data_IF_696154361249
#
_entry.id   IF_696154361249
#
_cell.length_a   1.000
_cell.length_b   1.000
_cell.length_c   1.000
_cell.angle_alpha   90.00
_cell.angle_beta   90.00
_cell.angle_gamma   90.00
#
_symmetry.space_group_name_H-M   'P 1'
#
loop_
_entity.id
_entity.type
_entity.pdbx_description
1 polymer ?
#
# COMPACT_ATOMS: atom_id res chain seq x y z
N UNK A 1 -27.09 -0.71 35.80
CA UNK A 1 -27.17 -0.63 34.26
C UNK A 1 -26.55 -0.61 33.69
N UNK A 2 -25.04 0.16 34.26
CA UNK A 2 -23.52 -0.75 33.63
C UNK A 2 -23.22 -1.84 33.57
N UNK A 3 -23.59 -1.79 34.86
CA UNK A 3 -23.07 -3.53 35.18
C UNK A 3 -23.55 -4.92 34.04
N UNK A 4 -24.71 -4.35 34.02
CA UNK A 4 -25.82 -5.13 33.35
C UNK A 4 -25.05 -5.05 32.02
N UNK A 5 -24.80 -3.89 31.25
CA UNK A 5 -24.23 -4.11 29.89
C UNK A 5 -22.93 -4.73 30.00
N UNK A 6 -21.90 -4.21 30.74
CA UNK A 6 -20.41 -4.89 31.16
C UNK A 6 -20.55 -6.71 30.94
N UNK A 7 -21.52 -7.50 31.90
CA UNK A 7 -22.16 -8.73 31.98
C UNK A 7 -22.30 -9.56 30.53
N UNK A 8 -23.25 -8.71 29.86
CA UNK A 8 -23.28 -8.67 28.42
C UNK A 8 -22.32 -8.87 26.99
N UNK A 9 -21.67 -8.11 27.50
CA UNK A 9 -20.58 -7.79 26.27
C UNK A 9 -19.39 -8.97 27.02
N UNK A 10 -19.10 -8.91 28.13
CA UNK A 10 -18.23 -10.09 28.54
C UNK A 10 -19.01 -11.88 27.93
N UNK A 11 -20.07 -12.14 27.96
CA UNK A 11 -20.86 -12.96 27.07
C UNK A 11 -20.48 -13.40 26.06
N UNK A 12 -19.97 -12.04 25.18
CA UNK A 12 -19.72 -12.28 23.88
C UNK A 12 -18.41 -12.61 23.39
N UNK A 13 -17.61 -12.46 24.37
CA UNK A 13 -16.01 -12.27 24.49
C UNK A 13 -15.70 -13.94 24.26
N UNK A 14 -15.01 -14.01 23.37
CA UNK A 14 -14.15 -15.30 23.22
C UNK A 14 -13.40 -15.93 24.25
N UNK A 15 -13.93 -17.13 24.75
CA UNK A 15 -12.94 -18.10 25.63
C UNK A 15 -12.05 -17.89 25.98
N UNK A 16 -10.54 -17.57 24.66
CA UNK A 16 -9.26 -17.84 25.14
C UNK A 16 -8.63 -16.30 25.34
N UNK A 17 -9.15 -15.47 25.83
CA UNK A 17 -8.47 -14.09 25.87
C UNK A 17 -7.77 -14.18 27.78
N UNK A 18 -6.38 -14.81 27.67
CA UNK A 18 -5.71 -14.28 28.49
C UNK A 18 -6.07 -12.76 29.21
N UNK A 19 -6.25 -12.75 30.42
CA UNK A 19 -6.55 -11.16 30.91
C UNK A 19 -7.38 -10.97 30.97
N UNK A 20 -8.53 -10.81 30.90
CA UNK A 20 -9.97 -10.79 30.71
C UNK A 20 -10.06 -10.55 32.54
N UNK A 21 -10.02 -11.42 33.25
CA UNK A 21 -9.91 -11.24 34.90
C UNK A 21 -9.46 -9.67 34.97
N UNK A 22 -7.71 -9.59 34.76
CA UNK A 22 -7.25 -8.21 34.91
C UNK A 22 -8.20 -6.86 34.48
N UNK A 23 -8.36 -7.27 33.32
CA UNK A 23 -9.08 -6.17 32.76
C UNK A 23 -10.62 -5.55 33.21
N UNK A 24 -11.30 -6.62 33.70
CA UNK A 24 -12.57 -6.31 34.29
C UNK A 24 -12.54 -6.62 35.88
N UNK A 25 -11.04 -6.21 36.27
CA UNK A 25 -10.89 -5.75 37.82
C UNK A 25 -10.48 -4.39 37.63
N UNK A 26 -10.03 -3.74 36.65
CA UNK A 26 -9.44 -2.68 36.33
C UNK A 26 -10.52 -1.38 35.68
N UNK A 27 -11.58 -1.91 35.28
CA UNK A 27 -13.14 -1.97 34.73
C UNK A 27 -13.51 -1.28 36.45
N UNK A 28 -13.64 -2.18 37.01
CA UNK A 28 -13.98 -1.84 38.02
C UNK A 28 -14.06 -0.94 39.27
N UNK A 29 -12.62 -0.46 38.94
CA UNK A 29 -11.63 0.12 39.62
C UNK A 29 -11.63 1.51 38.84
N UNK A 30 -12.21 2.03 37.86
CA UNK A 30 -12.61 2.60 37.01
C UNK A 30 -13.74 3.87 37.62
N UNK A 31 -14.65 2.66 37.90
CA UNK A 31 -15.87 2.96 38.49
C UNK A 31 -15.99 3.61 39.98
N UNK A 32 -15.23 3.27 40.40
CA UNK A 32 -14.63 3.91 42.28
C UNK A 32 -14.14 5.42 41.92
N UNK A 33 -13.45 5.69 41.03
CA UNK A 33 -12.23 6.42 40.55
C UNK A 33 -12.43 7.10 39.21
N UNK A 34 -12.96 8.47 38.87
CA UNK A 34 -13.28 8.81 38.00
C UNK A 34 -11.54 9.69 37.90
N UNK A 35 -10.59 8.96 37.29
CA UNK A 35 -9.26 8.92 36.65
C UNK A 35 -9.50 9.16 35.25
N UNK A 36 -8.65 10.35 34.45
CA UNK A 36 -8.90 10.29 33.26
C UNK A 36 -8.03 9.19 31.88
N UNK A 37 -6.73 9.35 32.86
CA UNK A 37 -5.96 8.22 32.69
C UNK A 37 -5.81 6.66 32.85
N UNK A 38 -6.64 7.07 33.79
CA UNK A 38 -7.59 5.41 33.77
C UNK A 38 -8.44 4.55 32.91
N UNK A 39 -9.19 5.71 32.36
CA UNK A 39 -10.43 5.53 31.73
C UNK A 39 -9.75 5.47 30.20
N UNK A 40 -8.72 6.30 29.85
CA UNK A 40 -8.01 5.75 28.35
C UNK A 40 -7.91 4.65 28.54
N UNK A 41 -6.84 4.29 29.33
CA UNK A 41 -6.27 2.75 29.30
C UNK A 41 -7.30 2.07 29.38
N UNK A 42 -8.68 1.68 30.08
CA UNK A 42 -9.33 1.19 29.67
C UNK A 42 -10.44 1.05 28.37
N UNK A 43 -10.27 2.04 27.81
CA UNK A 43 -10.91 2.30 26.26
C UNK A 43 -9.70 1.45 25.61
N UNK A 44 -8.73 1.59 25.58
CA UNK A 44 -7.91 1.02 25.24
C UNK A 44 -8.13 -0.41 24.88
N UNK A 45 -7.47 -1.33 26.14
CA UNK A 45 -8.19 -2.20 26.30
C UNK A 45 -9.33 -2.75 26.04
N UNK A 46 -10.34 -2.15 25.84
CA UNK A 46 -11.44 -2.95 25.14
C UNK A 46 -11.42 -2.67 23.86
N UNK A 47 -10.96 -1.83 23.04
CA UNK A 47 -10.42 -2.07 21.80
C UNK A 47 -9.73 -3.05 21.28
N UNK A 48 -8.53 -3.46 22.20
CA UNK A 48 -7.46 -4.43 21.98
C UNK A 48 -8.54 -5.43 21.81
N UNK A 49 -9.67 -6.02 22.88
CA UNK A 49 -10.07 -7.07 23.24
C UNK A 49 -11.08 -7.24 21.86
N UNK A 50 -11.42 -6.38 21.56
CA UNK A 50 -12.13 -6.42 20.45
C UNK A 50 -12.06 -6.25 19.17
N UNK A 51 -10.15 -6.63 18.96
CA UNK A 51 -9.20 -6.76 17.69
C UNK A 51 -9.57 -5.34 17.13
N UNK A 52 -9.62 -4.46 17.80
CA UNK A 52 -9.94 -2.98 17.23
C UNK A 52 -8.80 -2.55 17.11
N UNK A 53 -7.98 -2.95 16.29
CA UNK A 53 -6.52 -1.78 16.22
C UNK A 53 -7.02 -0.32 16.18
N UNK A 54 -6.99 0.77 16.77
CA UNK A 54 -7.31 1.75 16.53
C UNK A 54 -6.03 2.90 15.53
N UNK A 55 -5.28 2.00 15.68
CA UNK A 55 -3.65 2.19 14.92
C UNK A 55 -3.54 2.23 13.82
N UNK A 56 -4.41 1.00 13.13
CA UNK A 56 -4.73 0.44 11.67
C UNK A 56 -5.49 1.13 11.12
N UNK A 57 -6.46 2.07 11.68
CA UNK A 57 -7.34 2.91 10.55
C UNK A 57 -6.81 4.04 10.00
N UNK A 58 -7.20 3.85 8.64
CA UNK A 58 -7.04 4.96 7.73
C UNK A 58 -7.23 6.22 8.31
N UNK A 59 -5.81 7.51 8.08
CA UNK A 59 -6.19 8.58 8.87
C UNK A 59 -6.22 9.23 7.15
N UNK A 60 -6.81 11.16 7.24
CA UNK A 60 -6.89 11.88 6.84
C UNK A 60 -5.32 12.63 6.53
N UNK A 61 -4.66 12.62 5.25
CA UNK A 61 -3.55 13.42 5.13
C UNK A 61 -3.89 14.80 6.00
N UNK A 62 -2.42 15.11 6.40
CA UNK A 62 -2.65 16.30 7.08
C UNK A 62 -1.13 17.36 7.55
N UNK A 63 -0.12 16.40 6.57
CA UNK A 63 1.43 17.37 6.87
C UNK A 63 0.85 17.99 5.82
N UNK A 64 2.45 19.08 5.41
CA UNK A 64 2.68 19.98 4.93
C UNK A 64 2.50 19.84 3.35
N UNK A 65 1.68 21.04 2.29
CA UNK A 65 1.72 21.13 0.96
C UNK A 65 2.97 20.53 0.07
N UNK A 66 2.60 19.83 -0.94
CA UNK A 66 3.92 19.73 -1.94
C UNK A 66 4.57 21.26 -2.05
N UNK A 67 6.04 21.24 -1.80
CA UNK A 67 6.87 21.90 -2.24
C UNK A 67 7.41 21.17 -3.55
N UNK A 68 7.94 21.49 -4.30
CA UNK A 68 9.05 21.44 -5.66
C UNK A 68 9.80 22.33 -6.15
N UNK A 69 10.12 23.34 -5.26
CA UNK A 69 11.32 24.11 -5.79
C UNK A 69 12.36 23.78 -5.67
N UNK A 70 13.03 24.11 -6.81
CA UNK A 70 14.16 23.74 -6.80
C UNK A 70 14.21 22.21 -7.92
N UNK A 71 12.88 21.60 -7.79
CA UNK A 71 12.96 20.53 -8.65
C UNK A 71 12.23 21.19 -10.20
N UNK A 72 13.12 20.52 -11.66
CA UNK A 72 12.47 20.16 -12.79
C UNK A 72 12.06 18.95 -13.41
N UNK A 73 11.00 18.99 -13.91
CA UNK A 73 10.23 17.77 -14.90
C UNK A 73 11.18 16.82 -15.90
N UNK A 74 11.65 15.95 -15.40
CA UNK A 74 12.49 14.97 -15.75
C UNK A 74 11.71 13.90 -16.48
N UNK A 75 10.77 13.36 -16.51
CA UNK A 75 9.98 12.54 -17.37
C UNK A 75 8.61 12.51 -17.10
N UNK A 76 7.81 12.46 -17.99
CA UNK A 76 6.11 12.56 -17.91
C UNK A 76 6.21 11.65 -18.64
N UNK A 77 4.34 10.95 -18.47
CA UNK A 77 3.86 10.14 -19.52
C UNK A 77 2.49 10.37 -19.60
N UNK A 78 1.76 10.74 -20.34
CA UNK A 78 0.33 11.28 -20.05
C UNK A 78 -0.62 10.14 -21.04
N UNK A 79 0.14 9.07 -21.50
CA UNK A 79 -0.74 7.85 -21.71
C UNK A 79 -1.57 8.27 -23.00
N UNK A 80 -1.42 9.37 -23.78
CA UNK A 80 -2.02 9.94 -24.91
C UNK A 80 -1.74 9.40 -26.27
N UNK A 81 -1.82 7.85 -25.98
CA UNK A 81 -1.64 6.98 -27.20
C UNK A 81 -2.32 5.62 -27.00
N UNK A 82 -2.82 4.81 -28.19
CA UNK A 82 -3.31 3.45 -28.04
C UNK A 82 -2.77 2.14 -28.14
N UNK A 83 -1.28 2.47 -28.40
CA UNK A 83 -0.55 1.59 -27.97
C UNK A 83 0.69 1.33 -27.10
N UNK A 84 1.40 0.13 -26.72
CA UNK A 84 2.24 0.30 -25.54
C UNK A 84 3.70 0.87 -26.14
N UNK A 85 4.15 2.20 -25.64
CA UNK A 85 5.36 2.51 -25.58
C UNK A 85 6.52 1.40 -24.80
N UNK A 86 6.79 0.71 -26.20
CA UNK A 86 7.84 -0.48 -25.59
C UNK A 86 9.37 0.55 -25.96
N UNK A 87 9.88 1.83 -26.05
CA UNK A 87 10.75 2.22 -25.88
C UNK A 87 10.95 3.36 -24.69
N UNK A 88 9.72 3.26 -23.87
CA UNK A 88 9.85 3.87 -22.62
C UNK A 88 9.70 3.12 -21.45
N UNK A 89 8.74 1.67 -21.78
CA UNK A 89 8.32 0.96 -20.83
C UNK A 89 8.21 -0.74 -21.21
N UNK A 90 8.43 -1.39 -20.07
CA UNK A 90 8.74 -2.62 -20.13
C UNK A 90 8.03 -3.35 -19.52
N UNK A 91 7.15 -4.46 -20.14
CA UNK A 91 6.06 -5.34 -19.02
C UNK A 91 7.22 -5.94 -17.97
N UNK A 92 6.95 -6.10 -17.12
CA UNK A 92 7.83 -6.52 -15.74
C UNK A 92 7.07 -7.83 -15.25
N UNK A 93 7.76 -8.70 -14.98
CA UNK A 93 7.63 -10.94 -14.17
C UNK A 93 6.14 -10.77 -15.25
N UNK A 94 6.77 -10.94 -16.52
CA UNK A 94 5.61 -11.68 -17.41
C UNK A 94 5.24 -13.38 -17.06
N UNK A 95 4.26 -13.72 -16.97
CA UNK A 95 4.11 -15.03 -16.76
C UNK A 95 3.44 -15.34 -15.26
N UNK A 96 4.05 -16.48 -14.46
CA UNK A 96 3.05 -17.03 -13.06
C UNK A 96 3.46 -16.07 -12.02
N UNK A 97 2.57 -15.65 -11.55
CA UNK A 97 2.57 -14.71 -10.21
C UNK A 97 1.64 -14.94 -9.42
N UNK A 98 2.13 -15.18 -7.93
CA UNK A 98 1.58 -15.36 -6.98
C UNK A 98 -0.13 -16.83 -7.54
N UNK A 99 -1.24 -16.61 -7.00
CA UNK A 99 -1.95 -17.15 -7.61
C UNK A 99 -2.57 -17.44 -9.26
N UNK A 100 -1.72 -16.41 -9.77
CA UNK A 100 -2.48 -16.69 -11.20
C UNK A 100 -0.95 -15.74 -12.23
N UNK A 101 -1.52 -15.12 -13.12
CA UNK A 101 -0.47 -14.68 -14.06
C UNK A 101 -0.38 -13.36 -14.59
N UNK A 102 1.12 -12.49 -14.85
CA UNK A 102 0.97 -11.25 -15.21
C UNK A 102 0.95 -11.11 -16.75
N UNK A 103 0.34 -10.75 -17.15
CA UNK A 103 0.55 -10.68 -18.92
C UNK A 103 0.57 -9.44 -19.98
N UNK A 104 1.20 -9.31 -20.72
CA UNK A 104 0.85 -7.90 -21.71
C UNK A 104 -0.28 -7.60 -21.99
N UNK A 105 -1.06 -8.50 -22.52
CA UNK A 105 -3.08 -8.70 -22.74
C UNK A 105 -3.29 -7.50 -21.52
N UNK A 106 -2.69 -7.61 -20.13
CA UNK A 106 -3.73 -6.76 -19.59
C UNK A 106 -3.32 -5.54 -18.74
N UNK A 107 -2.60 -5.16 -19.79
CA UNK A 107 -1.84 -3.42 -19.98
C UNK A 107 -2.88 -3.19 -21.25
N UNK A 108 -3.42 -2.35 -21.13
CA UNK A 108 -4.15 -1.90 -22.39
C UNK A 108 -4.35 0.28 -22.60
N UNK A 109 -4.55 0.85 -23.61
CA UNK A 109 -4.38 2.34 -23.62
C UNK A 109 -5.53 2.62 -24.04
N UNK A 110 -6.35 3.63 -23.42
CA UNK A 110 -7.78 4.19 -23.71
C UNK A 110 -8.29 5.52 -23.42
N UNK A 111 -8.16 6.51 -23.95
CA UNK A 111 -9.42 7.55 -23.38
C UNK A 111 -7.77 8.40 -22.36
N UNK A 112 -6.79 8.62 -23.03
CA UNK A 112 -5.64 8.81 -22.41
C UNK A 112 -5.11 8.29 -21.23
N UNK A 113 -5.78 6.92 -20.93
CA UNK A 113 -5.27 6.23 -19.83
C UNK A 113 -4.49 5.06 -20.04
N UNK A 114 -3.54 4.85 -19.60
CA UNK A 114 -3.08 3.00 -18.72
C UNK A 114 -4.42 2.39 -18.41
N UNK A 115 -4.62 1.73 -18.72
CA UNK A 115 -5.22 -0.02 -17.36
C UNK A 115 -5.01 -1.04 -17.88
N UNK A 116 -5.04 -1.46 -16.37
CA UNK A 116 -4.45 -2.59 -16.13
C UNK A 116 -5.51 -3.51 -15.37
N UNK A 117 -5.94 -4.51 -16.24
CA UNK A 117 -6.76 -5.38 -15.88
C UNK A 117 -6.71 -7.10 -15.23
N UNK A 118 -7.57 -6.99 -14.00
CA UNK A 118 -7.84 -8.49 -13.25
C UNK A 118 -8.69 -8.96 -13.94
N UNK A 119 -8.86 -9.88 -14.37
CA UNK A 119 -9.61 -10.97 -14.78
C UNK A 119 -9.28 -12.60 -14.85
N UNK A 120 -10.01 -12.95 -14.93
CA UNK A 120 -10.30 -14.95 -15.05
C UNK A 120 -10.37 -14.94 -16.49
N UNK A 121 -9.91 -15.67 -17.21
CA UNK A 121 -9.92 -16.11 -18.99
C UNK A 121 -8.95 -17.01 -19.35
N UNK A 122 -9.12 -17.68 -20.40
CA UNK A 122 -8.41 -18.66 -21.01
C UNK A 122 -7.42 -17.53 -22.05
N UNK A 123 -6.07 -17.15 -21.20
CA UNK A 123 -4.88 -16.58 -22.00
C UNK A 123 -3.91 -17.05 -22.21
N UNK A 124 -2.69 -16.65 -22.48
CA UNK A 124 -1.50 -16.62 -23.00
C UNK A 124 -0.68 -17.53 -22.20
N UNK A 125 -1.03 -17.67 -21.02
CA UNK A 125 -0.43 -19.01 -20.23
C UNK A 125 -1.42 -19.96 -19.44
N UNK A 126 -2.28 -20.18 -20.65
CA UNK A 126 -3.69 -21.07 -20.11
C UNK A 126 -5.17 -20.56 -19.20
N UNK A 127 -5.95 -21.37 -18.96
CA UNK A 127 -6.58 -20.45 -17.77
C UNK A 127 -6.09 -20.32 -16.66
N UNK A 128 -6.88 -19.54 -16.15
CA UNK A 128 -6.52 -18.63 -14.71
C UNK A 128 -6.62 -17.15 -14.88
N UNK A 129 -6.33 -16.53 -13.66
CA UNK A 129 -6.54 -15.31 -13.20
C UNK A 129 -5.47 -14.24 -13.97
N UNK A 130 -5.66 -13.41 -14.35
CA UNK A 130 -4.64 -12.52 -15.14
C UNK A 130 -4.45 -10.93 -15.01
N UNK A 131 -3.49 -10.13 -14.75
CA UNK A 131 -2.91 -9.15 -13.96
C UNK A 131 -2.14 -8.54 -15.40
N UNK A 132 -2.00 -7.19 -14.92
CA UNK A 132 -0.68 -6.30 -15.79
C UNK A 132 0.44 -5.85 -14.44
N UNK A 133 1.23 -6.03 -15.24
CA UNK A 133 2.45 -4.85 -14.34
C UNK A 133 3.70 -4.52 -15.65
N UNK A 134 4.04 -3.04 -15.22
CA UNK A 134 4.73 -2.33 -16.30
C UNK A 134 5.79 -1.84 -15.58
N UNK A 135 6.80 -1.56 -15.95
CA UNK A 135 8.42 -0.46 -15.21
C UNK A 135 8.85 0.17 -16.29
N UNK A 136 9.41 1.63 -15.62
CA UNK A 136 10.09 2.40 -16.73
C UNK A 136 11.11 1.89 -16.78
N UNK A 137 11.96 1.73 -18.04
CA UNK A 137 12.98 1.53 -18.57
C UNK A 137 14.24 2.04 -18.12
N UNK A 138 14.11 3.22 -17.95
CA UNK A 138 15.29 4.32 -17.01
C UNK A 138 14.72 3.93 -15.37
N UNK A 139 15.98 3.91 -14.92
CA UNK A 139 15.87 3.85 -13.69
C UNK A 139 16.21 5.03 -12.59
N UNK A 140 15.81 5.42 -11.67
CA UNK A 140 16.09 6.83 -10.84
C UNK A 140 16.71 6.68 -9.22
N UNK A 141 17.52 7.66 -9.23
CA UNK A 141 17.59 7.43 -7.48
C UNK A 141 17.20 8.83 -7.29
N UNK A 142 16.51 9.43 -6.05
CA UNK A 142 16.03 10.45 -5.87
C UNK A 142 15.12 11.71 -6.63
N UNK A 143 14.61 12.21 -5.97
CA UNK A 143 13.85 13.25 -6.80
C UNK A 143 11.98 13.21 -6.30
N UNK A 144 11.18 13.48 -6.89
CA UNK A 144 9.82 13.61 -6.75
C UNK A 144 9.30 12.58 -8.10
N UNK A 145 8.42 11.63 -7.25
CA UNK A 145 7.53 10.71 -8.06
C UNK A 145 6.80 10.67 -8.09
N UNK A 146 5.25 10.86 -9.28
CA UNK A 146 3.92 10.94 -8.64
C UNK A 146 3.43 10.31 -9.41
N UNK A 147 2.03 9.52 -9.59
CA UNK A 147 1.09 9.10 -10.23
C UNK A 147 -0.32 9.49 -10.10
N UNK A 148 -1.02 9.81 -10.78
CA UNK A 148 -2.28 9.94 -10.94
C UNK A 148 -3.33 9.04 -11.70
N UNK A 149 -4.31 8.42 -10.80
CA UNK A 149 -4.28 7.01 -11.18
C UNK A 149 -6.58 7.21 -10.32
N UNK A 150 -6.90 6.77 -10.62
CA UNK A 150 -8.16 5.74 -9.96
C UNK A 150 -7.70 4.31 -9.48
N UNK A 151 -7.80 3.92 -8.71
CA UNK A 151 -7.29 2.33 -8.24
C UNK A 151 -8.20 1.55 -8.47
N UNK A 152 -8.28 0.22 -8.14
CA UNK A 152 -9.15 -0.48 -8.28
C UNK A 152 -10.30 -1.00 -7.54
N UNK A 153 -11.61 -1.01 -7.39
CA UNK A 153 -12.49 -1.04 -6.80
C UNK A 153 -12.89 -2.31 -5.86
N UNK A 154 -12.85 -3.31 -7.05
CA UNK A 154 -13.34 -4.91 -6.55
C UNK A 154 -11.74 -5.53 -5.00
N UNK A 155 -12.65 -5.96 -4.36
CA UNK A 155 -12.01 -6.82 -3.55
C UNK A 155 -10.37 -7.41 -3.95
N UNK A 156 -9.37 -7.67 -2.85
CA UNK A 156 -8.41 -9.17 -3.64
C UNK A 156 -7.25 -8.60 -4.47
N UNK A 157 -7.56 -8.04 -5.48
CA UNK A 157 -6.53 -7.68 -5.99
C UNK A 157 -6.52 -6.30 -6.12
N UNK A 158 -5.20 -5.50 -5.72
CA UNK A 158 -4.78 -4.17 -5.58
C UNK A 158 -3.72 -3.31 -6.74
N UNK A 159 -4.27 -2.40 -6.67
CA UNK A 159 -3.24 -1.31 -7.34
C UNK A 159 -1.86 -1.03 -6.56
N UNK A 160 -0.80 -0.91 -7.35
CA UNK A 160 0.40 -0.01 -6.57
C UNK A 160 0.85 0.44 -7.52
N UNK A 161 1.79 1.34 -6.90
CA UNK A 161 2.73 2.08 -7.29
C UNK A 161 4.07 2.87 -6.62
N UNK A 162 5.18 1.68 -6.87
CA UNK A 162 6.31 1.23 -6.21
C UNK A 162 7.25 1.26 -7.21
N UNK A 163 8.42 1.49 -6.48
CA UNK A 163 9.76 1.98 -6.69
C UNK A 163 10.63 0.73 -5.97
N UNK A 164 11.70 -0.02 -6.43
CA UNK A 164 12.06 -1.47 -6.05
C UNK A 164 14.30 -1.43 -6.29
N UNK A 165 14.94 -1.50 -6.12
CA UNK A 165 16.22 -2.07 -6.21
C UNK A 165 16.39 -3.39 -6.66
N UNK A 166 17.00 -3.21 -8.04
CA UNK A 166 16.90 -4.60 -8.45
C UNK A 166 17.61 -6.13 -7.58
N UNK A 167 18.21 -6.10 -6.02
CA UNK A 167 17.82 -7.16 -5.76
C UNK A 167 17.53 -6.22 -4.13
N UNK A 168 17.02 -5.74 -3.73
CA UNK A 168 16.55 -4.96 -2.53
C UNK A 168 16.53 -6.23 -1.24
N UNK A 169 16.75 -7.35 -1.40
CA UNK A 169 17.65 -8.27 -0.21
C UNK A 169 18.51 -8.81 -0.32
N UNK A 170 19.36 -8.45 -1.57
CA UNK A 170 20.80 -9.35 -1.16
C UNK A 170 21.29 -7.45 -1.44
N UNK A 171 21.27 -6.38 -2.38
CA UNK A 171 22.16 -5.41 -2.06
C UNK A 171 22.11 -4.99 -1.12
N UNK A 172 20.80 -4.93 -0.06
CA UNK A 172 20.64 -3.49 1.07
C UNK A 172 21.49 -4.76 2.30
N UNK A 173 21.48 -6.42 2.34
CA UNK A 173 21.91 -7.08 3.38
C UNK A 173 22.80 -6.63 3.68
N UNK A 174 24.14 -5.96 3.62
CA UNK A 174 25.06 -5.46 4.41
C UNK A 174 25.21 -3.69 4.83
N UNK A 175 24.25 -2.96 4.02
CA UNK A 175 23.86 -1.95 4.52
C UNK A 175 22.74 -0.80 4.83
N UNK A 176 21.50 -2.18 5.01
CA UNK A 176 20.39 -1.40 5.17
C UNK A 176 19.48 -0.92 3.87
N UNK A 177 18.62 -0.01 4.10
CA UNK A 177 17.80 0.16 2.86
C UNK A 177 19.06 1.46 1.88
N UNK A 178 20.53 1.42 2.32
CA UNK A 178 21.24 2.59 1.64
C UNK A 178 21.21 1.70 0.15
N UNK A 179 21.97 0.44 0.47
CA UNK A 179 21.75 -0.35 -0.30
C UNK A 179 20.78 -0.69 -1.45
N UNK A 180 19.65 0.05 -1.08
CA UNK A 180 18.31 -0.31 -2.46
C UNK A 180 17.37 -0.85 -1.09
N UNK A 181 16.35 -0.41 -1.52
CA UNK A 181 14.79 -0.80 -0.82
C UNK A 181 13.83 -0.89 -1.93
N UNK A 182 12.70 -1.64 -1.59
CA UNK A 182 11.26 -1.55 -2.14
C UNK A 182 10.30 -0.52 -1.24
N UNK A 183 9.97 0.54 -2.11
CA UNK A 183 9.36 1.99 -1.69
C UNK A 183 8.26 1.42 -2.36
N UNK A 184 6.82 1.32 -1.29
CA UNK A 184 5.36 1.43 -1.76
C UNK A 184 4.80 2.46 -1.81
N UNK A 185 5.04 3.47 -2.61
CA UNK A 185 4.38 4.95 -2.43
C UNK A 185 2.86 4.91 -2.33
N UNK A 186 2.15 3.55 -3.21
CA UNK A 186 0.91 3.21 -2.52
C UNK A 186 0.94 2.08 -2.75
N UNK A 187 -0.15 1.03 -1.88
CA UNK A 187 -0.96 0.06 -2.22
C UNK A 187 -1.87 0.14 -1.62
N UNK A 188 -3.23 -0.38 -2.88
CA UNK A 188 -4.92 0.15 -2.61
C UNK A 188 -5.26 -1.15 -2.21
N UNK A 189 -5.06 -1.87 -1.16
CA UNK A 189 -5.05 -3.27 -0.56
C UNK A 189 -6.70 -3.29 -0.25
N UNK A 190 -7.56 -3.05 -0.75
CA UNK A 190 -9.16 -3.51 -0.52
C UNK A 190 -9.30 -4.77 0.01
N UNK A 191 -9.73 -4.78 1.41
CA UNK A 191 -10.09 -5.94 2.04
C UNK A 191 -11.60 -6.22 2.41
N UNK A 192 -12.22 -5.27 1.71
CA UNK A 192 -13.69 -5.47 1.41
C UNK A 192 -14.57 -4.60 3.17
N UNK A 193 -13.46 -4.31 4.26
CA UNK A 193 -14.06 -3.46 5.68
C UNK A 193 -14.52 -2.75 5.09
N UNK A 194 -15.67 -1.72 5.83
CA UNK A 194 -15.87 -0.96 5.83
C UNK A 194 -14.80 0.42 5.99
N UNK A 195 -14.08 -0.01 6.79
CA UNK A 195 -13.17 1.84 6.80
C UNK A 195 -11.78 1.33 6.46
N UNK A 196 -11.50 0.72 5.25
CA UNK A 196 -10.53 0.10 4.31
C UNK A 196 -10.86 0.80 3.17
N UNK A 197 -12.26 1.26 2.82
CA UNK A 197 -12.57 1.89 1.72
C UNK A 197 -11.68 3.21 1.24
N UNK A 198 -11.78 3.63 0.07
CA UNK A 198 -11.07 4.98 -0.02
C UNK A 198 -10.05 5.49 0.83
N UNK A 199 -9.03 4.00 1.05
CA UNK A 199 -8.10 3.95 1.84
C UNK A 199 -6.81 3.50 0.61
N UNK A 200 -5.66 3.70 0.84
CA UNK A 200 -4.28 3.45 0.24
C UNK A 200 -2.74 3.11 1.92
N UNK A 201 -2.09 2.38 1.79
CA UNK A 201 -1.36 2.34 2.72
C UNK A 201 0.22 2.61 1.65
N UNK A 202 0.88 2.80 2.54
CA UNK A 202 2.67 2.97 2.24
C UNK A 202 3.62 2.33 3.02
N UNK A 203 4.84 1.70 2.32
CA UNK A 203 5.73 0.65 3.01
C UNK A 203 6.67 0.52 2.76
N UNK A 204 7.93 0.35 3.27
CA UNK A 204 9.21 0.47 3.21
C UNK A 204 9.83 -1.37 3.02
N UNK A 205 10.77 -1.64 2.09
CA UNK A 205 10.81 -3.32 2.68
C UNK A 205 12.70 -3.33 2.11
N UNK A 206 13.06 -3.54 3.08
CA UNK A 206 14.74 -3.51 2.51
C UNK A 206 15.11 -4.60 3.42
N UNK A 207 16.59 -5.34 3.50
CA UNK A 207 17.01 -5.70 4.43
C UNK A 207 18.31 -5.43 5.05
N UNK A 208 19.40 -5.99 6.28
CA UNK A 208 20.40 -5.60 6.13
C UNK A 208 19.97 -4.38 7.59
N UNK A 209 18.61 -4.23 7.85
CA UNK A 209 18.57 -3.40 8.77
C UNK A 209 18.92 -3.91 10.85
N UNK A 210 19.45 -2.83 11.20
CA UNK A 210 19.87 -3.37 12.80
C UNK A 210 20.54 -4.40 13.20
N UNK A 211 21.84 -4.82 11.29
CA UNK A 211 22.67 -6.13 11.57
C UNK A 211 21.81 -7.61 11.14
N UNK A 212 20.47 -7.28 10.56
CA UNK A 212 19.79 -8.15 10.43
C UNK A 212 20.12 -8.71 8.96
N UNK A 213 20.46 -9.38 8.47
CA UNK A 213 20.96 -9.92 7.02
C UNK A 213 20.16 -11.04 5.92
N UNK A 214 19.97 -11.44 7.16
CA UNK A 214 18.98 -12.30 6.38
C UNK A 214 17.86 -11.85 6.02
N UNK A 215 16.84 -11.95 4.97
CA UNK A 215 15.43 -11.96 5.06
C UNK A 215 14.57 -10.47 5.28
N UNK A 216 13.74 -10.33 4.95
CA UNK A 216 12.73 -8.98 4.61
C UNK A 216 12.54 -7.87 5.93
N UNK A 217 13.00 -6.76 6.38
CA UNK A 217 12.69 -5.62 7.27
C UNK A 217 11.63 -5.37 6.65
N UNK A 218 10.31 -4.83 7.22
CA UNK A 218 9.59 -4.26 6.92
C UNK A 218 8.78 -3.16 7.53
N UNK A 219 8.83 -1.26 6.99
CA UNK A 219 8.08 -0.48 7.96
C UNK A 219 6.61 -0.09 7.20
N UNK A 220 5.60 -0.82 7.94
CA UNK A 220 4.04 -0.33 7.65
C UNK A 220 3.89 0.78 8.27
N UNK A 221 3.75 2.28 7.26
CA UNK A 221 3.66 3.66 7.38
C UNK A 221 2.60 3.84 7.76
N UNK A 222 1.50 3.22 7.76
CA UNK A 222 0.12 3.04 8.02
C UNK A 222 -0.73 3.71 6.76
N UNK A 223 -1.83 3.66 6.74
CA UNK A 223 -3.13 4.11 5.82
C UNK A 223 -3.93 5.48 5.57
N UNK A 224 -4.00 5.87 4.81
CA UNK A 224 -4.71 7.09 4.37
C UNK A 224 -5.62 6.93 3.31
N UNK A 225 -6.45 7.71 3.65
CA UNK A 225 -7.79 8.24 2.90
C UNK A 225 -7.30 9.21 1.82
N UNK A 226 -7.60 8.50 0.97
CA UNK A 226 -7.61 9.62 -0.44
C UNK A 226 -9.37 9.91 -0.85
N UNK A 227 -9.69 10.39 -2.07
CA UNK A 227 -10.79 11.32 -2.09
C UNK A 227 -11.97 10.55 -2.99
N UNK A 228 -12.51 9.58 -2.91
CA UNK A 228 -13.91 8.44 -3.92
C UNK A 228 -12.68 7.54 -4.48
N UNK A 229 -11.09 7.09 -4.20
CA UNK A 229 -10.31 6.73 -5.17
C UNK A 229 -10.46 6.05 -6.47
N UNK A 230 -11.81 4.84 -6.25
CA UNK A 230 -12.07 4.26 -7.22
C UNK A 230 -13.06 4.99 -8.23
N UNK A 231 -13.54 6.06 -7.93
CA UNK A 231 -14.25 6.76 -8.99
C UNK A 231 -13.78 8.02 -9.66
N UNK A 232 -12.62 8.96 -8.32
CA UNK A 232 -11.72 10.22 -8.84
C UNK A 232 -10.29 9.53 -8.83
N UNK A 233 -10.11 10.82 -9.56
CA UNK A 233 -8.18 10.73 -9.87
C UNK A 233 -7.76 11.49 -8.50
N UNK A 234 -7.15 10.54 -8.13
CA UNK A 234 -6.17 10.88 -6.98
C UNK A 234 -4.33 10.97 -7.52
N UNK A 235 -4.11 11.86 -6.82
CA UNK A 235 -2.52 11.80 -7.15
C UNK A 235 -1.69 11.52 -5.51
N UNK A 236 -0.64 10.15 -5.63
CA UNK A 236 0.00 9.58 -4.98
C UNK A 236 1.44 9.88 -5.13
N UNK A 237 2.02 10.87 -4.08
CA UNK A 237 3.59 10.98 -4.25
C UNK A 237 4.26 10.46 -3.62
N UNK A 238 5.87 10.34 -3.55
CA UNK A 238 6.88 10.13 -3.06
C UNK A 238 8.24 11.07 -3.42
N UNK A 239 8.76 12.06 -2.43
CA UNK A 239 9.44 12.75 -2.36
C UNK A 239 10.90 12.06 -1.78
N UNK A 240 12.02 11.66 -2.08
CA UNK A 240 13.11 10.88 -1.64
C UNK A 240 14.06 11.99 -1.84
N UNK A 241 14.52 12.03 -0.75
CA UNK A 241 15.92 13.08 -0.50
C UNK A 241 17.12 12.31 -0.12
N UNK A 242 17.63 13.21 -0.04
CA UNK A 242 19.17 12.91 1.25
C UNK A 242 19.22 12.11 2.42
N UNK A 243 17.94 12.19 3.10
CA UNK A 243 17.54 12.00 4.66
C UNK A 243 16.46 11.23 4.72
N UNK A 244 15.29 11.37 4.08
CA UNK A 244 14.17 10.71 4.25
C UNK A 244 13.36 10.28 2.95
N UNK A 245 12.28 9.86 3.16
CA UNK A 245 11.47 9.25 1.94
C UNK A 245 9.92 10.22 2.33
N UNK A 246 9.36 10.58 1.98
CA UNK A 246 8.18 11.39 2.14
C UNK A 246 7.08 11.50 1.65
N UNK A 247 6.17 10.60 1.98
CA UNK A 247 5.09 10.66 1.28
C UNK A 247 3.73 11.58 0.78
N UNK A 248 3.04 11.62 -0.19
CA UNK A 248 1.87 12.37 -0.46
C UNK A 248 0.80 11.76 -1.03
N UNK A 249 -0.34 12.23 -0.97
CA UNK A 249 -1.42 12.30 -1.42
C UNK A 249 -1.93 13.28 -1.75
N UNK A 250 -2.92 13.94 -2.87
CA UNK A 250 -3.17 14.94 -3.18
C UNK A 250 -2.06 15.84 -3.15
N UNK A 251 -1.24 15.90 -2.89
CA UNK A 251 -0.05 16.97 -3.07
C UNK A 251 -0.39 17.81 -1.19
N UNK A 252 -0.96 16.48 -0.94
CA UNK A 252 -0.86 16.80 1.22
C UNK A 252 0.51 15.91 1.76
N UNK A 253 1.21 15.95 2.19
CA UNK A 253 1.93 15.12 3.10
C UNK A 253 1.24 13.95 3.91
N UNK A 254 1.60 12.71 3.91
CA UNK A 254 1.44 11.87 5.09
C UNK A 254 1.96 11.18 5.86
N UNK A 255 3.07 11.12 5.29
CA UNK A 255 4.36 10.25 6.31
C UNK A 255 5.25 10.22 6.00
N UNK A 256 6.32 10.56 6.95
CA UNK A 256 7.99 10.76 6.31
C UNK A 256 8.83 9.02 6.95
N UNK A 257 9.83 8.93 6.40
CA UNK A 257 10.33 7.79 6.79
C UNK A 257 11.82 7.77 6.45
N UNK A 258 12.49 7.39 7.07
CA UNK A 258 14.17 6.89 6.75
C UNK A 258 14.49 5.84 7.26
N UNK A 259 14.04 4.48 7.29
CA UNK A 259 13.36 3.49 7.34
C UNK A 259 14.79 2.76 6.90
N UNK A 260 15.29 0.95 7.80
CA UNK A 260 16.21 1.01 6.37
C UNK A 260 17.80 1.48 6.86
N UNK A 261 17.67 1.89 7.64
CA UNK A 261 19.41 2.92 8.59
C UNK A 261 19.32 4.18 8.00
N UNK A 262 18.37 4.63 6.69
CA UNK A 262 18.83 5.55 5.62
C UNK A 262 17.89 5.34 4.55
N UNK A 263 18.07 6.15 3.50
CA UNK A 263 17.74 5.88 2.19
C UNK A 263 18.61 5.44 1.28
N UNK A 264 17.66 4.64 0.28
CA UNK A 264 18.61 4.29 -0.86
C UNK A 264 18.87 5.06 -1.60
N UNK A 265 20.78 4.54 -1.82
CA UNK A 265 21.47 5.64 -2.82
C UNK A 265 21.89 4.74 -4.48
N UNK A 266 20.83 4.00 -4.45
CA UNK A 266 21.26 3.28 -5.74
C UNK A 266 20.02 3.59 -6.72
N UNK A 267 19.98 3.39 -7.85
CA UNK A 267 19.15 3.11 -8.97
C UNK A 267 18.06 2.65 -8.35
N UNK A 268 16.60 2.79 -8.70
CA UNK A 268 15.88 1.85 -8.86
C UNK A 268 14.80 1.91 -10.02
N UNK A 269 14.18 0.74 -10.03
CA UNK A 269 13.15 1.00 -11.01
C UNK A 269 11.53 1.66 -10.72
N UNK A 270 10.99 2.30 -11.48
CA UNK A 270 9.72 2.61 -11.14
C UNK A 270 8.47 1.67 -11.77
N UNK A 271 7.65 1.61 -10.76
CA UNK A 271 6.70 -0.03 -11.04
C UNK A 271 5.45 0.23 -11.11
N UNK A 272 4.27 0.41 -12.20
CA UNK A 272 3.00 0.79 -11.83
C UNK A 272 2.17 -0.99 -12.30
N UNK A 273 1.67 -1.81 -11.13
CA UNK A 273 1.16 -2.72 -11.14
C UNK A 273 -0.61 -3.16 -10.26
N UNK A 274 -0.95 -4.15 -11.23
CA UNK A 274 -2.27 -4.04 -10.31
C UNK A 274 -1.98 -5.63 -9.75
N UNK A 275 -1.27 -6.07 -8.70
CA UNK A 275 -1.28 -7.15 -8.21
C UNK A 275 -2.27 -8.27 -7.76
N UNK A 276 -1.59 -9.43 -8.05
CA UNK A 276 -2.98 -10.63 -7.60
C UNK A 276 -2.49 -10.96 -6.43
N UNK A 277 -3.74 -11.54 -5.83
CA UNK A 277 -3.16 -12.36 -4.62
C UNK A 277 -2.68 -13.92 -4.42
N UNK A 278 -3.30 -14.86 -3.58
CA UNK A 278 -2.70 -16.00 -3.70
C UNK A 278 -4.06 -16.55 -3.56
N UNK A 279 -3.62 -18.01 -3.91
CA UNK A 279 -5.00 -18.73 -4.56
C UNK A 279 -6.23 -18.93 -3.88
N UNK A 280 -5.40 -18.89 -2.09
CA UNK A 280 -6.64 -18.51 -1.02
C UNK A 280 -7.75 -17.62 -1.36
N UNK A 281 -7.15 -16.49 -1.72
CA UNK A 281 -8.51 -15.40 -1.59
C UNK A 281 -8.99 -15.47 -3.60
N UNK A 282 -7.93 -16.03 -4.31
CA UNK A 282 -9.27 -16.34 -5.72
C UNK A 282 -9.79 -17.00 -5.49
N UNK A 283 -10.02 -17.86 -5.14
CA UNK A 283 -10.74 -18.95 -4.50
C UNK A 283 -12.42 -18.88 -4.40
N UNK A 284 -12.33 -16.77 -3.82
CA UNK A 284 -13.52 -16.52 -3.23
C UNK A 284 -13.95 -15.66 -4.29
N UNK A 285 -13.70 -16.02 -5.32
CA UNK A 285 -13.96 -14.95 -6.65
C UNK A 285 -14.58 -15.50 -7.95
N UNK A 286 -15.57 -15.19 -8.40
CA UNK A 286 -16.43 -15.54 -9.23
C UNK A 286 -15.84 -15.28 -10.64
N UNK A 287 -15.47 -16.56 -11.31
CA UNK A 287 -14.41 -16.32 -12.08
C UNK A 287 -15.19 -15.87 -13.82
N UNK A 288 -17.04 -15.65 -13.67
CA UNK A 288 -17.36 -15.57 -14.77
C UNK A 288 -17.63 -13.89 -14.69
N UNK A 289 -17.78 -13.28 -13.67
CA UNK A 289 -18.43 -11.74 -13.59
C UNK A 289 -16.85 -11.33 -12.74
N UNK A 290 -16.13 -11.26 -12.11
CA UNK A 290 -14.73 -10.82 -11.54
C UNK A 290 -14.41 -10.31 -12.56
N UNK A 291 -14.64 -8.69 -12.32
CA UNK A 291 -13.13 -7.74 -13.66
C UNK A 291 -12.85 -7.07 -12.55
N UNK A 292 -12.03 -6.30 -12.67
CA UNK A 292 -11.36 -4.79 -12.09
C UNK A 292 -10.26 -4.72 -12.91
N UNK A 293 -10.24 -2.57 -12.53
CA UNK A 293 -9.13 -1.93 -13.33
C UNK A 293 -8.35 -1.03 -12.56
N UNK A 294 -7.22 -0.67 -12.80
CA UNK A 294 -6.67 -0.08 -12.69
C UNK A 294 -6.20 1.32 -13.45
N UNK A 295 -6.48 2.29 -13.11
CA UNK A 295 -6.65 3.01 -14.53
C UNK A 295 -6.07 3.96 -14.00
N UNK A 296 -4.80 4.37 -14.94
CA UNK A 296 -3.71 5.02 -14.66
C UNK A 296 -3.83 6.69 -15.57
N UNK A 297 -3.96 7.88 -15.32
CA UNK A 297 -3.66 8.96 -15.99
C UNK A 297 -2.30 9.48 -16.55
N UNK A 298 -1.55 9.34 -15.39
CA UNK A 298 -0.13 9.93 -15.93
C UNK A 298 0.66 9.59 -14.70
N UNK A 299 2.14 9.47 -15.39
CA UNK A 299 3.53 8.86 -13.86
C UNK A 299 4.36 10.60 -14.69
N UNK A 300 4.68 10.92 -13.44
CA UNK A 300 5.60 11.96 -13.67
C UNK A 300 6.54 12.10 -12.84
N UNK A 301 8.23 12.50 -12.88
CA UNK A 301 9.10 12.44 -12.10
C UNK A 301 10.05 13.53 -12.35
N UNK A 302 10.61 14.58 -10.88
CA UNK A 302 11.14 15.58 -11.12
C UNK A 302 12.68 15.63 -10.09
N UNK A 303 13.47 15.93 -10.55
CA UNK A 303 14.82 16.24 -10.25
C UNK A 303 15.45 17.30 -10.04
#
# INVERSE_FOLDING_TARGET
MFEAFLTEVLKLAPRQMWGVEQQIELLKEMLTCFDLKRFFACFMAIIELFGLTIFDMPVKPRGEELDLTGYSLVFEDEFNYDEFDSDVWEYRGSGARRGGFNAPSQVTFRDGNMVLTGEYKNGQYGEGWYTGMVRLKEWYCKGYFEIRCKVNKENNFWSAFWIQAEAPYTASASKGGVGGAEIDIFESVNTGKYFDQDAVSHNIHCAGVDGVQEGFQSANLGSFYGENIYDEYNTYGLKWTDDEYIFYINGVETRRSSFGNGVSEVLEEVIVSLEIPGEDKLNELDKETYKTEFVVDYVRIYQ
#
